data_IF_867058494339
#
_entry.id   IF_867058494339
#
_cell.length_a   1.000
_cell.length_b   1.000
_cell.length_c   1.000
_cell.angle_alpha   90.00
_cell.angle_beta   90.00
_cell.angle_gamma   90.00
#
_symmetry.space_group_name_H-M   'P 1'
#
loop_
_entity.id
_entity.type
_entity.pdbx_description
1 polymer ?
#
# COMPACT_ATOMS: atom_id res chain seq x y z
N UNK A 1 4.19 -3.79 17.42
CA UNK A 1 3.13 -3.14 16.77
C UNK A 1 3.80 -2.45 15.44
N UNK A 2 3.14 -2.26 14.02
CA UNK A 2 3.56 -1.18 13.57
C UNK A 2 2.89 -0.05 13.36
N UNK A 3 3.92 0.69 13.76
CA UNK A 3 3.77 2.33 13.76
C UNK A 3 3.71 2.86 12.64
N UNK A 4 2.49 2.49 12.00
CA UNK A 4 1.74 3.44 10.89
C UNK A 4 1.72 4.81 10.72
N UNK A 5 1.72 5.22 11.70
CA UNK A 5 1.69 7.24 12.08
C UNK A 5 3.42 7.78 12.53
N UNK A 6 4.28 6.75 11.78
CA UNK A 6 5.81 7.72 11.86
C UNK A 6 5.83 8.62 11.71
N UNK A 7 6.96 9.42 11.93
CA UNK A 7 7.00 10.90 11.73
C UNK A 7 7.83 10.98 10.19
N UNK A 8 8.03 9.89 9.64
CA UNK A 8 8.50 9.44 8.49
C UNK A 8 7.74 9.58 7.44
N UNK A 9 6.36 8.88 7.07
CA UNK A 9 5.47 9.19 7.28
C UNK A 9 4.92 10.36 6.76
N UNK A 10 5.13 11.04 7.19
CA UNK A 10 4.41 12.87 7.22
C UNK A 10 5.00 13.04 6.04
N UNK A 11 6.60 12.80 5.19
CA UNK A 11 6.71 13.56 4.16
C UNK A 11 6.09 12.92 3.20
N UNK A 12 5.69 11.89 3.24
CA UNK A 12 4.92 10.84 2.29
C UNK A 12 3.53 11.36 2.31
N UNK A 13 3.02 12.32 2.98
CA UNK A 13 1.43 12.75 2.82
C UNK A 13 1.87 13.81 1.75
N UNK A 14 2.48 14.35 1.80
CA UNK A 14 2.98 15.41 0.81
C UNK A 14 3.84 15.16 -0.27
N UNK A 15 4.35 14.77 -0.91
CA UNK A 15 4.46 13.77 -2.56
C UNK A 15 3.93 14.86 -3.35
N UNK A 16 4.35 16.08 -4.21
CA UNK A 16 3.65 16.52 -4.87
C UNK A 16 3.32 15.51 -5.89
N UNK A 17 1.91 16.21 -6.16
CA UNK A 17 0.87 15.41 -7.13
C UNK A 17 1.71 15.90 -8.48
N UNK A 18 2.98 16.79 -8.31
CA UNK A 18 4.13 16.79 -9.91
C UNK A 18 5.12 16.28 -10.32
N UNK A 19 5.25 15.09 -9.29
CA UNK A 19 6.85 14.33 -9.48
C UNK A 19 6.04 12.69 -9.94
N UNK A 20 6.86 13.14 -11.33
CA UNK A 20 6.97 11.85 -12.13
C UNK A 20 7.12 10.83 -11.84
N UNK A 21 8.15 10.21 -11.07
CA UNK A 21 8.53 9.57 -10.42
C UNK A 21 7.49 8.58 -9.68
N UNK A 22 6.94 9.17 -8.84
CA UNK A 22 5.39 9.18 -7.85
C UNK A 22 4.41 8.75 -8.33
N UNK A 23 4.18 9.23 -9.69
CA UNK A 23 2.88 9.02 -10.59
C UNK A 23 3.02 7.61 -11.05
N UNK A 24 4.62 7.02 -11.53
CA UNK A 24 4.81 5.91 -11.75
C UNK A 24 4.62 4.90 -10.56
N UNK A 25 5.13 5.04 -9.80
CA UNK A 25 4.76 4.33 -8.50
C UNK A 25 3.20 3.55 -8.64
N UNK A 26 2.49 4.61 -8.55
CA UNK A 26 0.87 5.17 -8.46
C UNK A 26 0.61 3.88 -9.49
N UNK A 27 0.93 4.11 -10.58
CA UNK A 27 0.46 3.22 -12.20
C UNK A 27 0.73 1.82 -11.88
N UNK A 28 2.10 1.52 -11.00
CA UNK A 28 2.74 0.48 -11.46
C UNK A 28 2.24 -0.47 -10.08
N UNK A 29 1.68 0.28 -8.86
CA UNK A 29 0.54 -0.01 -7.92
C UNK A 29 -0.95 -0.36 -8.54
N UNK A 30 -1.37 0.22 -9.44
CA UNK A 30 -2.56 0.23 -10.00
C UNK A 30 -2.63 -1.23 -11.27
N UNK A 31 -1.63 -1.02 -11.70
CA UNK A 31 -1.55 -2.49 -12.38
C UNK A 31 -0.96 -3.82 -11.85
N UNK A 32 -0.48 -3.77 -10.62
CA UNK A 32 -0.05 -5.13 -9.69
C UNK A 32 -0.88 -5.22 -8.72
N UNK A 33 -1.61 -4.89 -8.47
CA UNK A 33 -2.85 -4.29 -7.63
C UNK A 33 -3.55 -6.30 -7.82
N UNK A 34 -3.89 -6.75 -9.19
CA UNK A 34 -4.57 -8.21 -8.98
C UNK A 34 -3.58 -8.93 -7.98
N UNK A 35 -2.39 -9.20 -8.07
CA UNK A 35 -1.61 -10.17 -7.76
C UNK A 35 -1.92 -9.43 -5.91
N UNK A 36 -1.85 -8.48 -5.23
CA UNK A 36 -2.07 -8.64 -3.80
C UNK A 36 -3.70 -9.23 -3.46
N UNK A 37 -4.46 -8.91 -4.70
CA UNK A 37 -6.09 -9.09 -4.22
C UNK A 37 -5.78 -10.74 -4.72
N UNK A 38 -5.50 -11.36 -5.39
CA UNK A 38 -5.11 -12.64 -5.06
C UNK A 38 -4.53 -13.22 -4.12
N UNK A 39 -3.50 -13.26 -3.85
CA UNK A 39 -3.00 -13.79 -2.32
C UNK A 39 -3.92 -13.06 -1.33
N UNK A 40 -4.30 -11.92 -0.94
CA UNK A 40 -5.50 -11.35 0.00
C UNK A 40 -6.66 -12.46 0.04
N UNK A 41 -6.98 -12.88 -0.83
CA UNK A 41 -8.31 -13.57 -1.47
C UNK A 41 -8.33 -15.36 -0.71
N UNK A 42 -6.86 -15.47 -0.82
CA UNK A 42 -6.64 -17.28 -0.54
C UNK A 42 -6.47 -16.85 1.30
N UNK A 43 -5.40 -15.81 1.33
CA UNK A 43 -5.18 -15.68 3.06
C UNK A 43 -6.83 -15.12 3.80
N UNK A 44 -7.52 -14.39 3.29
CA UNK A 44 -9.08 -14.88 3.97
C UNK A 44 -9.81 -16.21 4.06
N UNK A 45 -9.05 -17.37 3.61
CA UNK A 45 -9.30 -18.53 3.67
C UNK A 45 -8.69 -19.47 4.76
N UNK A 46 -7.55 -18.89 5.03
CA UNK A 46 -6.70 -19.71 5.97
C UNK A 46 -7.33 -19.69 7.36
N UNK A 47 -7.06 -21.30 8.26
CA UNK A 47 -7.47 -21.42 8.90
C UNK A 47 -6.12 -20.50 10.33
N UNK A 48 -5.47 -20.56 9.68
CA UNK A 48 -3.82 -19.60 10.28
C UNK A 48 -3.57 -18.64 9.33
N UNK A 49 -3.73 -17.75 9.86
CA UNK A 49 -2.79 -16.21 9.13
C UNK A 49 -1.60 -16.49 8.79
N UNK A 50 -0.78 -16.28 7.36
CA UNK A 50 0.60 -16.39 7.54
C UNK A 50 0.74 -14.68 6.87
N UNK A 51 -0.43 -13.83 6.61
CA UNK A 51 -0.07 -12.29 6.87
C UNK A 51 0.27 -11.98 8.06
N UNK A 52 1.21 -10.56 8.55
CA UNK A 52 1.37 -10.10 9.21
C UNK A 52 0.68 -9.00 8.91
N UNK A 53 0.04 -8.26 7.94
CA UNK A 53 -0.16 -7.10 7.52
C UNK A 53 -0.66 -7.21 6.33
N UNK A 54 -1.99 -6.43 5.44
CA UNK A 54 -1.98 -6.07 3.98
C UNK A 54 -2.60 -4.91 4.07
N UNK A 55 -1.99 -3.91 3.44
CA UNK A 55 -2.82 -2.38 3.46
C UNK A 55 -2.86 -1.84 2.32
N UNK A 56 -3.84 -0.86 1.91
CA UNK A 56 -4.22 -0.59 0.60
C UNK A 56 -4.26 1.61 1.00
N UNK A 57 -3.16 2.06 0.27
CA UNK A 57 -2.99 3.65 0.67
C UNK A 57 -4.41 4.57 -0.56
N UNK A 58 -5.02 5.12 -0.34
CA UNK A 58 -5.95 5.87 -0.71
C UNK A 58 -5.60 7.78 -0.32
N UNK A 59 -6.14 8.23 -1.53
CA UNK A 59 -6.24 9.62 -1.55
C UNK A 59 -7.33 10.28 -0.90
N UNK A 60 -7.15 11.22 0.11
CA UNK A 60 -8.32 11.60 0.90
C UNK A 60 -8.12 13.40 0.60
N UNK A 61 -9.49 13.94 0.63
CA UNK A 61 -9.02 15.46 0.20
C UNK A 61 -10.71 16.35 0.65
N UNK A 62 -11.27 16.90 1.25
CA UNK A 62 -12.13 17.76 1.82
C UNK A 62 -12.46 18.89 0.51
N UNK A 63 -13.12 18.16 -0.25
CA UNK A 63 -13.49 19.64 -1.13
C UNK A 63 -14.53 21.06 -0.34
N UNK A 64 -14.42 20.48 0.75
CA UNK A 64 -15.43 21.63 1.95
C UNK A 64 -14.41 22.66 2.12
N UNK A 65 -13.41 22.30 2.26
CA UNK A 65 -12.62 23.33 3.00
C UNK A 65 -12.18 24.19 1.50
N UNK A 66 -11.58 23.26 0.64
CA UNK A 66 -11.08 24.13 -0.34
C UNK A 66 -11.49 25.31 -1.51
N UNK A 67 -13.10 25.22 -0.79
CA UNK A 67 -13.80 26.06 -1.56
C UNK A 67 -13.80 27.56 -0.99
N UNK A 68 -13.84 27.47 0.43
CA UNK A 68 -13.65 28.50 1.30
C UNK A 68 -12.75 30.00 1.45
N UNK A 69 -11.21 29.22 0.85
CA UNK A 69 -9.58 29.23 1.39
C UNK A 69 -9.21 29.74 0.61
N UNK A 70 -9.28 29.36 -1.01
CA UNK A 70 -8.54 29.83 -2.27
C UNK A 70 -7.06 28.90 -2.14
N UNK A 71 -7.03 28.19 -1.06
CA UNK A 71 -6.00 26.71 -1.02
C UNK A 71 -6.51 25.92 -1.87
N UNK A 72 -5.53 25.47 -2.82
CA UNK A 72 -5.43 23.84 -3.08
C UNK A 72 -5.86 22.87 -2.14
N UNK A 73 -6.44 22.24 -2.59
CA UNK A 73 -7.54 20.86 -1.56
C UNK A 73 -5.84 20.05 -1.32
N UNK A 74 -5.63 20.20 0.41
CA UNK A 74 -4.60 19.47 0.86
C UNK A 74 -5.43 17.96 0.22
N UNK A 75 -4.02 16.88 -0.11
CA UNK A 75 -4.92 15.58 -0.43
C UNK A 75 -4.04 14.79 0.59
N UNK A 76 -4.90 14.12 0.97
CA UNK A 76 -3.78 13.39 2.45
C UNK A 76 -3.53 11.36 1.50
N UNK A 77 -2.64 11.25 1.74
CA UNK A 77 -2.66 9.55 1.60
C UNK A 77 -2.57 8.66 2.37
N UNK A 78 -3.69 8.46 3.00
CA UNK A 78 -3.71 7.18 4.15
C UNK A 78 -3.97 5.80 3.88
N UNK A 79 -3.71 4.43 4.71
CA UNK A 79 -3.76 3.35 4.48
C UNK A 79 -4.92 3.17 5.03
N UNK A 80 -5.57 2.09 4.43
CA UNK A 80 -6.63 1.14 4.91
C UNK A 80 -6.18 -0.42 5.57
N UNK A 81 -7.02 -1.03 5.55
CA UNK A 81 -6.81 -2.72 6.24
C UNK A 81 -7.80 -3.14 5.81
N UNK A 82 -7.92 -4.60 6.32
CA UNK A 82 -9.26 -5.15 5.94
C UNK A 82 -9.95 -5.28 4.57
N UNK A 83 -9.26 -4.90 3.66
CA UNK A 83 -9.35 -4.73 2.45
C UNK A 83 -10.11 -6.10 1.71
N UNK A 84 -11.59 -5.32 1.04
CA UNK A 84 -12.59 -5.94 0.35
C UNK A 84 -12.67 -5.44 -1.09
N UNK A 85 -12.88 -6.08 -2.13
CA UNK A 85 -12.54 -5.79 -3.68
C UNK A 85 -14.04 -6.13 -4.36
N UNK A 86 -14.81 -5.50 -5.09
CA UNK A 86 -16.30 -5.69 -5.67
C UNK A 86 -15.61 -5.99 -7.23
N UNK A 87 -14.52 -5.71 -7.53
CA UNK A 87 -14.01 -5.62 -9.03
C UNK A 87 -13.92 -4.29 -9.33
N UNK A 88 -14.80 -3.38 -9.02
CA UNK A 88 -14.64 -1.80 -9.12
C UNK A 88 -14.23 -0.70 -7.96
N UNK A 89 -14.33 -0.94 -6.82
CA UNK A 89 -14.27 -0.17 -6.06
C UNK A 89 -13.81 -1.19 -4.92
N UNK A 90 -13.03 -0.54 -3.58
CA UNK A 90 -12.26 -1.06 -2.79
C UNK A 90 -12.84 -0.57 -1.53
N UNK A 91 -13.33 -1.18 -0.69
CA UNK A 91 -13.82 -1.28 0.64
C UNK A 91 -12.87 -1.59 1.84
N UNK A 92 -12.37 -1.16 3.23
CA UNK A 92 -11.82 -1.45 3.94
C UNK A 92 -12.08 -0.32 5.58
N UNK A 93 -10.91 -0.38 6.54
CA UNK A 93 -11.20 0.44 7.67
C UNK A 93 -9.84 1.32 7.45
N UNK A 94 -10.15 2.32 7.87
CA UNK A 94 -8.73 3.44 8.11
C UNK A 94 -8.20 3.06 9.12
N UNK A 95 -6.09 3.05 8.96
CA UNK A 95 -5.54 2.91 10.26
C UNK A 95 -5.25 4.07 10.74
N UNK A 96 -4.61 5.08 9.63
CA UNK A 96 -3.98 6.17 10.03
C UNK A 96 -5.65 7.13 10.68
N UNK A 97 -4.62 8.41 11.50
CA UNK A 97 -4.99 9.12 12.03
C UNK A 97 -5.09 10.89 10.91
N UNK A 98 -5.80 10.89 10.68
CA UNK A 98 -5.73 12.43 10.04
C UNK A 98 -5.51 13.40 10.22
N UNK A 99 -4.56 14.37 9.32
CA UNK A 99 -4.34 15.50 10.01
C UNK A 99 -4.93 16.99 9.80
N UNK A 100 -5.45 17.03 8.28
CA UNK A 100 -6.28 17.79 8.02
C UNK A 100 -7.19 17.65 7.49
N UNK A 101 -7.59 16.36 7.11
CA UNK A 101 -8.73 16.03 7.14
C UNK A 101 -10.05 15.43 8.14
N UNK A 102 -10.79 16.24 7.87
CA UNK A 102 -11.87 16.43 9.16
C UNK A 102 -12.91 15.71 8.40
N UNK A 103 -13.41 14.93 7.28
CA UNK A 103 -14.31 14.28 7.01
C UNK A 103 -14.16 12.93 7.38
N UNK A 104 -13.02 12.52 7.88
CA UNK A 104 -13.15 11.16 7.77
C UNK A 104 -12.02 10.80 10.33
N UNK A 105 -12.44 9.54 10.32
CA UNK A 105 -11.37 9.62 11.53
C UNK A 105 -10.64 8.45 11.49
N UNK A 106 -9.72 7.76 11.90
CA UNK A 106 -9.05 6.23 12.58
C UNK A 106 -10.38 5.80 12.55
N UNK A 107 -10.85 4.10 11.56
CA UNK A 107 -11.68 3.32 12.03
C UNK A 107 -12.89 3.09 11.77
N UNK A 108 -12.52 4.50 10.63
CA UNK A 108 -13.88 4.75 9.97
C UNK A 108 -13.70 3.75 8.93
N UNK A 109 -14.80 2.82 8.20
CA UNK A 109 -14.96 1.95 6.94
C UNK A 109 -15.16 3.17 5.97
N UNK A 110 -13.72 2.94 4.98
CA UNK A 110 -14.08 3.58 3.67
C UNK A 110 -14.27 3.08 2.04
N UNK A 111 -14.83 3.55 1.68
CA UNK A 111 -15.23 2.96 -0.06
C UNK A 111 -14.94 4.16 -1.00
N UNK A 112 -14.06 3.22 -2.02
CA UNK A 112 -13.39 4.21 -2.69
C UNK A 112 -13.06 3.36 -4.23
N UNK A 113 -12.94 4.16 -5.20
CA UNK A 113 -12.74 3.45 -6.76
C UNK A 113 -11.37 2.71 -7.11
N UNK A 114 -11.58 1.87 -7.47
CA UNK A 114 -9.99 1.03 -7.63
C UNK A 114 -9.14 2.24 -8.13
N UNK A 115 -9.64 2.73 -9.56
CA UNK A 115 -8.64 3.84 -9.75
C UNK A 115 -7.81 4.93 -9.09
N UNK A 116 -8.29 5.09 -7.54
CA UNK A 116 -7.99 5.92 -6.90
C UNK A 116 -6.84 5.20 -6.33
N UNK A 117 -6.71 4.19 -6.09
CA UNK A 117 -5.76 3.73 -5.43
C UNK A 117 -4.22 4.41 -5.54
N UNK A 118 -3.33 4.85 -4.57
CA UNK A 118 -1.85 5.03 -4.75
C UNK A 118 -0.76 4.08 -4.49
N UNK A 119 -1.36 3.11 -3.46
CA UNK A 119 -0.32 2.03 -3.37
C UNK A 119 -0.66 0.84 -2.72
N UNK A 120 -0.43 -0.37 -2.32
CA UNK A 120 -0.69 -1.23 -1.52
C UNK A 120 0.50 -2.22 -0.93
N UNK A 121 0.31 -2.66 0.20
CA UNK A 121 1.09 -3.60 0.46
C UNK A 121 1.14 -4.72 1.13
N UNK A 122 1.56 -6.05 1.54
CA UNK A 122 1.33 -6.81 2.56
C UNK A 122 2.53 -7.25 2.98
N UNK A 123 2.37 -7.85 4.21
CA UNK A 123 4.22 -8.56 4.56
C UNK A 123 3.14 -10.23 5.23
N UNK A 124 4.28 -11.01 4.59
CA UNK A 124 4.80 -12.22 5.05
C UNK A 124 5.65 -13.11 5.56
N UNK A 125 5.54 -13.98 6.55
CA UNK A 125 7.19 -13.82 7.81
C UNK A 125 8.26 -13.04 7.64
N UNK A 126 7.56 -11.22 7.91
CA UNK A 126 7.92 -10.22 8.02
C UNK A 126 8.52 -9.63 6.54
N UNK A 127 8.83 -10.34 5.30
CA UNK A 127 8.86 -9.85 4.27
C UNK A 127 7.55 -8.89 3.47
N UNK A 128 8.44 -7.26 3.11
CA UNK A 128 7.24 -7.03 2.51
C UNK A 128 6.98 -7.48 1.12
N UNK A 129 5.88 -6.56 0.45
CA UNK A 129 5.88 -6.96 -0.61
C UNK A 129 4.75 -6.00 -1.07
N UNK A 130 5.27 -5.34 -2.21
CA UNK A 130 4.96 -4.16 -2.78
C UNK A 130 5.15 -2.93 -2.47
N UNK A 131 4.74 -2.21 -2.04
CA UNK A 131 4.81 -0.36 -1.07
C UNK A 131 5.84 0.12 -2.32
N UNK A 132 5.00 0.48 -3.39
CA UNK A 132 6.07 0.90 -4.23
C UNK A 132 6.33 2.39 -4.11
N UNK A 133 5.71 2.75 -3.23
CA UNK A 133 5.88 4.60 -3.26
C UNK A 133 6.66 4.64 -2.19
N UNK A 134 6.85 3.67 -1.00
CA UNK A 134 7.68 3.23 -0.26
C UNK A 134 9.07 2.99 -0.76
N UNK A 135 9.27 2.00 -1.33
CA UNK A 135 10.19 1.48 -1.73
C UNK A 135 10.94 3.13 -3.20
N UNK A 136 10.25 3.71 -3.87
CA UNK A 136 10.86 5.08 -4.25
C UNK A 136 11.55 6.14 -3.26
N UNK A 137 10.66 5.82 -2.24
CA UNK A 137 11.12 7.02 -1.06
C UNK A 137 12.43 6.51 -0.37
N UNK A 138 12.67 5.14 -0.13
CA UNK A 138 13.47 4.52 0.36
C UNK A 138 14.61 4.39 -0.26
N UNK A 139 14.92 4.37 -2.38
CA UNK A 139 15.29 4.57 -2.78
C UNK A 139 16.15 6.23 -2.80
N UNK A 140 15.45 7.08 -2.43
CA UNK A 140 16.25 8.44 -2.36
C UNK A 140 17.01 8.35 -0.74
N UNK A 141 16.78 7.87 0.11
CA UNK A 141 17.04 7.62 1.39
C UNK A 141 18.40 7.47 1.24
N UNK A 142 19.49 7.69 2.33
CA UNK A 142 20.67 7.00 2.42
C UNK A 142 20.38 5.66 3.70
N UNK A 143 21.59 4.77 3.60
CA UNK A 143 21.54 3.51 4.25
C UNK A 143 21.00 3.89 5.80
N UNK A 144 21.55 4.40 6.36
CA UNK A 144 21.18 4.67 7.74
C UNK A 144 19.52 5.23 7.74
N UNK A 145 19.00 5.68 7.14
CA UNK A 145 18.00 6.43 7.16
C UNK A 145 16.65 5.44 6.93
N UNK A 146 17.69 4.42 5.68
CA UNK A 146 16.52 3.43 5.64
C UNK A 146 16.37 2.23 6.58
N UNK A 147 17.48 2.06 7.28
CA UNK A 147 17.60 1.25 8.16
C UNK A 147 16.72 1.68 9.32
N UNK A 148 17.20 3.46 9.63
CA UNK A 148 15.78 3.80 10.99
C UNK A 148 14.40 3.19 10.51
N UNK A 149 13.50 3.69 9.20
CA UNK A 149 12.62 3.43 8.54
C UNK A 149 12.23 2.13 8.58
N UNK A 150 13.53 1.25 8.40
CA UNK A 150 12.74 -0.18 8.29
C UNK A 150 12.83 -0.92 10.03
N UNK A 151 13.24 -0.30 10.58
CA UNK A 151 13.38 -0.69 12.23
C UNK A 151 11.92 -0.22 12.82
N UNK A 152 11.66 1.12 12.09
CA UNK A 152 10.47 2.01 12.96
C UNK A 152 8.81 0.91 12.74
N UNK A 153 8.94 1.07 11.07
CA UNK A 153 8.31 -0.20 10.44
C UNK A 153 7.72 -1.68 11.32
N UNK A 154 9.83 -2.23 11.56
CA UNK A 154 9.47 -3.79 11.93
C UNK A 154 8.90 -4.74 11.35
N UNK A 155 9.44 -4.04 10.05
CA UNK A 155 8.89 -4.80 8.71
C UNK A 155 10.66 -5.04 7.90
N UNK A 156 10.95 -6.07 6.96
CA UNK A 156 11.77 -6.00 6.21
C UNK A 156 11.57 -6.02 4.56
N UNK A 157 11.85 -4.61 4.09
CA UNK A 157 11.53 -4.78 3.12
C UNK A 157 12.50 -4.56 2.02
N UNK A 158 11.95 -5.37 0.65
CA UNK A 158 13.75 -5.91 -0.17
C UNK A 158 14.24 -4.39 -0.49
N UNK A 159 15.24 -5.15 -1.47
CA UNK A 159 16.06 -3.86 -2.42
C UNK A 159 14.99 -3.05 -2.77
N UNK A 160 15.21 -1.57 -2.51
CA UNK A 160 14.26 -1.06 -3.05
C UNK A 160 14.31 -0.87 -4.99
N UNK A 161 15.32 -1.19 -5.45
CA UNK A 161 15.41 -1.86 -6.56
C UNK A 161 15.06 -2.91 -7.12
N UNK A 162 14.57 -3.93 -6.18
CA UNK A 162 13.91 -5.64 -6.72
C UNK A 162 12.82 -5.23 -5.80
N UNK A 163 11.58 -5.00 -6.35
CA UNK A 163 10.41 -4.84 -5.95
C UNK A 163 9.85 -6.34 -5.84
N UNK A 164 9.33 -6.93 -4.40
CA UNK A 164 8.67 -7.96 -4.48
C UNK A 164 7.22 -7.70 -4.58
N UNK A 165 6.94 -8.55 -5.70
CA UNK A 165 5.09 -8.65 -5.87
C UNK A 165 4.28 -9.82 -5.08
N UNK A 166 4.96 -11.05 -5.19
CA UNK A 166 4.95 -12.02 -4.78
C UNK A 166 5.53 -13.01 -4.65
N UNK A 167 5.67 -13.74 -3.28
CA UNK A 167 6.76 -14.97 -2.64
C UNK A 167 7.18 -15.96 -3.81
N UNK A 168 6.19 -15.97 -5.06
CA UNK A 168 6.54 -17.05 -6.23
C UNK A 168 6.83 -16.88 -7.39
N UNK A 169 7.66 -15.55 -7.39
CA UNK A 169 8.43 -14.83 -8.73
C UNK A 169 9.64 -15.67 -8.78
N UNK A 170 9.76 -16.99 -9.05
CA UNK A 170 10.97 -17.47 -9.72
C UNK A 170 11.33 -17.10 -10.68
N UNK A 171 12.68 -16.02 -11.56
CA UNK A 171 13.10 -16.04 -12.91
C UNK A 171 13.88 -16.96 -13.22
N UNK A 172 13.98 -18.66 -12.81
CA UNK A 172 14.39 -19.17 -13.27
C UNK A 172 13.30 -20.64 -13.32
N UNK A 173 12.40 -20.98 -13.30
CA UNK A 173 11.60 -21.93 -13.71
C UNK A 173 10.66 -22.20 -14.38
N UNK A 174 10.39 -22.86 -15.70
CA UNK A 174 9.35 -23.17 -16.62
C UNK A 174 8.13 -23.44 -15.63
N UNK A 175 6.76 -22.51 -15.43
CA UNK A 175 5.86 -23.33 -14.80
C UNK A 175 5.67 -24.75 -14.98
N UNK A 176 5.90 -24.91 -13.83
CA UNK A 176 5.84 -26.61 -13.26
C UNK A 176 4.40 -26.44 -13.99
N UNK A 177 3.13 -26.60 -14.45
CA UNK A 177 1.72 -26.81 -14.57
C UNK A 177 1.36 -27.76 -13.63
N UNK A 178 1.99 -28.97 -13.00
CA UNK A 178 1.81 -29.94 -12.49
C UNK A 178 1.69 -29.69 -11.04
N UNK A 179 1.82 -28.87 -10.42
CA UNK A 179 1.61 -28.50 -8.97
C UNK A 179 0.58 -27.33 -8.88
N UNK A 180 -0.33 -28.30 -9.25
CA UNK A 180 -1.85 -27.82 -9.78
C UNK A 180 -2.65 -26.76 -8.29
N UNK A 181 -2.30 -25.64 -8.74
CA UNK A 181 -3.03 -24.53 -8.21
C UNK A 181 -4.30 -24.84 -8.39
N UNK A 182 -5.99 -24.55 -7.82
CA UNK A 182 -6.74 -24.61 -7.79
C UNK A 182 -7.76 -24.36 -8.69
N UNK A 183 -6.91 -22.92 -9.20
CA UNK A 183 -7.31 -22.31 -10.71
C UNK A 183 -5.84 -22.59 -11.87
N UNK A 184 -5.55 -23.62 -12.18
CA UNK A 184 -5.00 -24.03 -13.56
C UNK A 184 -5.67 -23.83 -14.64
N UNK A 185 -6.97 -23.67 -14.61
CA UNK A 185 -8.20 -24.08 -15.65
C UNK A 185 -8.56 -22.99 -16.14
#
# INVERSE_FOLDING_TARGET
MININNSEDREILWSDASDPEMEHAYQKARETFKFFWRELFWEYRRIVPSFDLALVKLPFSDEKISQNENKNPSVEHMWINNINFDGESIEGILINEPQQIQSVKQGDVIKALFNKISDWMYSMHSQVYGAFTINLLRSRMNKKERESHDDAWGLKFADPYQEKITPYFEQDKPIDATIEHPMSE
#
